data_IF_296590249475
#
_entry.id   IF_296590249475
#
_cell.length_a   1.000
_cell.length_b   1.000
_cell.length_c   1.000
_cell.angle_alpha   90.00
_cell.angle_beta   90.00
_cell.angle_gamma   90.00
#
_symmetry.space_group_name_H-M   'P 1'
#
loop_
_entity.id
_entity.type
_entity.pdbx_description
1 polymer ?
#
# COMPACT_ATOMS: atom_id res chain seq x y z
N UNK A 1 4.58 -22.27 -9.92
CA UNK A 1 3.59 -22.56 -9.20
C UNK A 1 3.73 -22.42 -7.32
N UNK A 2 5.28 -23.30 -7.00
CA UNK A 2 5.64 -23.12 -5.55
C UNK A 2 5.25 -21.99 -4.72
N UNK A 3 5.46 -20.96 -5.64
CA UNK A 3 4.92 -19.33 -5.25
C UNK A 3 3.43 -18.80 -5.01
N UNK A 4 2.90 -19.75 -5.77
CA UNK A 4 1.28 -19.41 -6.28
C UNK A 4 0.29 -19.19 -4.57
N UNK A 5 0.93 -19.82 -4.07
CA UNK A 5 0.22 -19.18 -2.33
C UNK A 5 0.83 -17.46 -1.82
N UNK A 6 1.76 -17.30 -2.17
CA UNK A 6 2.51 -16.43 -1.80
C UNK A 6 2.37 -15.16 -2.28
N UNK A 7 2.08 -15.36 -3.61
CA UNK A 7 1.37 -14.64 -4.63
C UNK A 7 0.29 -14.56 -4.55
N UNK A 8 -0.68 -14.97 -4.42
CA UNK A 8 -2.58 -14.91 -3.74
C UNK A 8 -2.60 -14.10 -2.78
N UNK A 9 -1.61 -14.41 -1.68
CA UNK A 9 -1.29 -13.67 -0.27
C UNK A 9 -0.83 -12.22 -0.55
N UNK A 10 0.44 -11.84 -1.48
CA UNK A 10 0.58 -10.72 -1.69
C UNK A 10 -0.32 -10.09 -2.54
N UNK A 11 -1.00 -10.50 -3.36
CA UNK A 11 -2.10 -9.48 -4.24
C UNK A 11 -3.25 -9.49 -3.52
N UNK A 12 -4.03 -10.52 -2.86
CA UNK A 12 -4.99 -10.16 -1.78
C UNK A 12 -4.59 -8.99 -1.01
N UNK A 13 -3.38 -8.36 -0.38
CA UNK A 13 -3.18 -8.40 1.20
C UNK A 13 -3.46 -6.82 0.35
N UNK A 14 -2.41 -6.49 -1.11
CA UNK A 14 -2.68 -5.30 -1.91
C UNK A 14 -3.56 -4.92 -1.95
N UNK A 15 -4.45 -6.06 -2.96
CA UNK A 15 -5.98 -5.48 -2.92
C UNK A 15 -6.45 -4.48 -1.84
N UNK A 16 -6.65 -5.44 -0.56
CA UNK A 16 -7.15 -4.30 0.52
C UNK A 16 -6.07 -3.44 0.97
N UNK A 17 -5.15 -3.66 0.78
CA UNK A 17 -3.91 -1.91 1.16
C UNK A 17 -4.48 -0.76 0.20
N UNK A 18 -5.31 -1.14 -0.82
CA UNK A 18 -5.73 0.02 -1.78
C UNK A 18 -7.10 0.81 -0.96
N UNK A 19 -7.71 0.19 -0.48
CA UNK A 19 -8.74 0.59 0.09
C UNK A 19 -8.88 0.59 1.83
N UNK A 20 -7.63 0.84 2.25
CA UNK A 20 -7.02 0.36 3.31
C UNK A 20 -7.46 1.36 4.30
N UNK A 21 -7.47 2.69 4.10
CA UNK A 21 -7.81 3.89 4.89
C UNK A 21 -9.19 4.03 5.18
N UNK A 22 -10.19 3.31 3.73
CA UNK A 22 -11.82 3.15 4.09
C UNK A 22 -12.03 1.91 5.36
N UNK A 23 -10.86 1.40 5.16
CA UNK A 23 -11.27 0.47 6.13
C UNK A 23 -10.99 1.29 7.65
N UNK A 24 -9.83 1.17 7.68
CA UNK A 24 -9.89 2.34 8.82
C UNK A 24 -10.82 3.18 9.62
N UNK A 25 -11.23 3.90 8.37
CA UNK A 25 -12.53 4.74 8.31
C UNK A 25 -13.49 3.57 8.81
N UNK A 26 -13.89 2.83 9.00
CA UNK A 26 -15.33 1.90 9.22
C UNK A 26 -14.80 1.51 10.73
N UNK A 27 -13.73 1.21 11.14
CA UNK A 27 -13.28 0.60 12.75
C UNK A 27 -13.22 1.79 13.56
N UNK A 28 -12.54 2.65 13.00
CA UNK A 28 -12.27 3.80 13.89
C UNK A 28 -13.24 4.70 13.86
N UNK A 29 -14.28 5.21 14.95
CA UNK A 29 -15.18 6.22 14.75
C UNK A 29 -14.27 7.57 15.35
N UNK A 30 -13.38 7.53 15.75
CA UNK A 30 -12.99 8.81 15.51
C UNK A 30 -12.22 9.55 14.54
N UNK A 31 -12.00 8.53 13.50
CA UNK A 31 -11.88 9.06 12.14
C UNK A 31 -12.99 10.03 11.26
N UNK A 32 -14.21 9.87 11.97
CA UNK A 32 -15.67 9.93 11.14
C UNK A 32 -15.92 11.61 11.95
N UNK A 33 -16.49 12.32 10.97
CA UNK A 33 -16.86 13.85 10.91
C UNK A 33 -17.54 14.21 10.23
N UNK A 34 -18.66 15.34 10.39
CA UNK A 34 -19.58 15.45 9.82
C UNK A 34 -19.16 16.55 8.95
N UNK A 35 -19.17 17.05 7.45
CA UNK A 35 -18.83 18.43 7.15
C UNK A 35 -19.45 19.51 7.50
N UNK A 36 -18.80 20.74 7.37
CA UNK A 36 -19.44 21.82 8.01
C UNK A 36 -18.91 22.86 6.81
N UNK A 37 -19.29 24.21 7.05
CA UNK A 37 -18.86 25.06 5.99
C UNK A 37 -17.42 25.92 6.44
N UNK A 38 -17.42 26.36 7.90
CA UNK A 38 -16.07 26.37 8.44
C UNK A 38 -14.95 25.54 8.46
N UNK A 39 -13.65 25.56 8.13
CA UNK A 39 -12.67 24.93 8.02
C UNK A 39 -11.74 25.98 9.06
N UNK A 40 -11.54 24.85 9.68
CA UNK A 40 -10.23 25.43 10.72
C UNK A 40 -9.27 25.37 10.37
N UNK A 41 -8.11 26.26 11.00
CA UNK A 41 -6.95 26.49 10.48
C UNK A 41 -5.73 25.39 11.00
N UNK A 42 -4.54 25.25 10.53
CA UNK A 42 -3.43 24.24 10.58
C UNK A 42 -3.13 24.42 11.74
N UNK A 43 -3.03 25.84 12.06
CA UNK A 43 -2.51 26.06 13.85
C UNK A 43 -3.71 25.83 14.92
N UNK A 44 -5.07 26.18 14.71
CA UNK A 44 -6.20 25.39 15.59
C UNK A 44 -6.04 23.98 15.86
N UNK A 45 -6.02 23.14 14.80
CA UNK A 45 -5.95 22.05 14.66
C UNK A 45 -4.53 21.26 15.39
N UNK A 46 -3.38 21.73 15.31
CA UNK A 46 -2.32 21.84 15.87
C UNK A 46 -2.51 22.00 17.57
N UNK A 47 -3.12 23.15 17.94
CA UNK A 47 -3.36 23.78 19.18
C UNK A 47 -4.20 22.59 19.92
N UNK A 48 -5.16 22.30 19.36
CA UNK A 48 -6.17 21.03 19.81
C UNK A 48 -5.58 20.01 20.16
N UNK A 49 -4.42 19.27 19.57
CA UNK A 49 -3.69 18.21 19.63
C UNK A 49 -2.71 18.26 20.69
N UNK A 50 -2.48 19.26 20.74
CA UNK A 50 -0.96 19.78 21.70
C UNK A 50 -2.28 19.77 22.90
N UNK A 51 -3.29 20.00 23.18
CA UNK A 51 -4.16 20.49 24.46
C UNK A 51 -4.50 19.10 25.23
N UNK A 52 -4.93 18.41 23.95
CA UNK A 52 -5.32 16.74 24.61
C UNK A 52 -4.45 15.69 25.09
N UNK A 53 -3.06 16.23 24.20
CA UNK A 53 -1.96 15.40 24.89
C UNK A 53 -0.81 16.47 25.17
N UNK A 54 -0.75 17.07 26.61
CA UNK A 54 0.27 17.83 26.38
C UNK A 54 1.69 16.97 26.67
N UNK A 55 2.63 17.83 26.11
CA UNK A 55 4.55 17.02 26.40
C UNK A 55 4.56 15.79 25.31
N UNK A 56 3.57 15.67 24.14
CA UNK A 56 3.73 14.82 23.32
C UNK A 56 4.06 16.32 21.97
N UNK A 57 4.88 15.44 20.91
CA UNK A 57 5.55 16.08 19.61
C UNK A 57 5.37 15.88 18.84
N UNK A 58 5.06 17.15 18.09
CA UNK A 58 4.19 17.19 16.80
C UNK A 58 5.55 16.18 15.48
N UNK A 59 4.91 15.25 14.96
CA UNK A 59 5.98 14.31 13.99
C UNK A 59 4.89 15.14 12.61
N UNK A 60 3.61 15.05 12.34
CA UNK A 60 3.01 15.44 11.11
C UNK A 60 1.74 15.85 11.44
N UNK A 61 1.38 16.68 10.66
CA UNK A 61 -0.17 17.54 10.81
C UNK A 61 -0.59 16.92 9.13
N UNK A 62 -1.91 15.87 8.83
CA UNK A 62 -2.02 15.87 7.79
C UNK A 62 -3.68 16.17 7.70
N UNK A 63 -4.03 17.00 6.45
CA UNK A 63 -5.26 17.07 5.49
C UNK A 63 -6.06 15.83 6.20
N UNK A 64 -7.50 15.93 6.24
CA UNK A 64 -8.27 14.33 6.36
C UNK A 64 -7.96 14.48 4.15
N UNK A 65 -8.06 12.96 4.79
CA UNK A 65 -8.43 12.12 3.26
C UNK A 65 -9.57 12.38 1.99
N UNK A 66 -10.65 13.35 2.99
CA UNK A 66 -11.89 13.28 2.44
C UNK A 66 -13.21 14.05 3.31
N UNK A 67 -13.79 14.45 3.04
CA UNK A 67 -14.60 15.73 3.39
C UNK A 67 -15.83 14.85 4.95
N UNK A 68 -15.28 13.95 4.80
CA UNK A 68 -15.78 12.66 6.41
C UNK A 68 -14.87 12.42 7.10
N UNK A 69 -13.66 12.72 6.48
CA UNK A 69 -12.61 12.15 7.54
C UNK A 69 -12.09 13.59 8.15
N UNK A 70 -11.64 13.11 9.65
CA UNK A 70 -10.70 13.74 10.37
C UNK A 70 -9.40 14.02 9.93
N UNK A 71 -8.53 14.98 10.27
CA UNK A 71 -7.14 15.26 9.98
C UNK A 71 -6.58 14.21 11.18
N UNK A 72 -5.32 14.07 10.63
CA UNK A 72 -4.52 13.85 11.22
C UNK A 72 -3.10 13.83 11.86
N UNK A 73 -3.30 14.49 13.00
CA UNK A 73 -1.91 14.77 14.12
C UNK A 73 -1.38 13.60 14.18
N UNK A 74 0.13 13.64 14.07
CA UNK A 74 0.59 11.91 14.67
C UNK A 74 1.71 12.55 15.69
N UNK A 75 1.63 12.32 16.71
CA UNK A 75 2.38 12.81 17.67
C UNK A 75 3.38 11.24 18.29
N UNK A 76 4.59 12.31 18.95
CA UNK A 76 5.32 11.37 18.93
C UNK A 76 5.28 11.33 20.61
N UNK A 77 5.62 9.86 21.61
CA UNK A 77 5.97 9.69 22.72
C UNK A 77 7.24 10.23 23.10
N UNK A 78 7.55 10.14 24.80
CA UNK A 78 8.94 10.25 24.90
C UNK A 78 10.22 8.76 24.71
N UNK A 79 8.90 7.70 24.76
CA UNK A 79 9.50 6.54 24.40
C UNK A 79 9.67 6.17 23.16
N UNK A 80 9.67 7.10 22.17
CA UNK A 80 9.51 6.77 20.59
C UNK A 80 8.26 6.67 20.02
N UNK A 81 7.49 6.09 20.89
CA UNK A 81 6.21 5.49 20.00
C UNK A 81 5.56 6.21 19.72
N UNK A 82 4.48 6.40 18.70
CA UNK A 82 3.93 7.43 17.43
C UNK A 82 2.39 7.15 18.46
N UNK A 83 1.39 7.96 18.48
CA UNK A 83 -0.23 8.37 18.81
C UNK A 83 -0.33 9.11 17.35
N UNK A 84 -1.63 8.72 17.50
CA UNK A 84 -2.73 9.51 16.09
C UNK A 84 -3.44 9.82 17.00
N UNK A 85 -3.83 11.24 16.76
CA UNK A 85 -4.82 12.49 17.40
C UNK A 85 -5.80 12.71 16.20
N UNK A 86 -7.04 12.22 16.03
CA UNK A 86 -7.56 12.63 15.26
C UNK A 86 -8.15 14.10 15.79
N UNK A 87 -8.77 14.72 14.72
CA UNK A 87 -9.25 16.47 15.17
C UNK A 87 -9.86 16.53 13.60
N UNK A 88 -11.12 17.39 14.25
CA UNK A 88 -11.88 17.94 13.36
C UNK A 88 -11.90 18.72 12.62
N UNK A 89 -11.69 18.85 10.96
CA UNK A 89 -11.09 19.78 10.38
C UNK A 89 -11.98 20.93 10.28
N UNK A 90 -12.89 21.20 10.73
CA UNK A 90 -14.14 22.03 10.74
C UNK A 90 -13.99 22.61 12.03
N UNK A 91 -13.72 22.24 13.61
CA UNK A 91 -14.07 22.75 14.93
C UNK A 91 -12.88 22.87 15.33
N UNK A 92 -11.88 22.00 14.87
CA UNK A 92 -10.43 22.20 15.82
C UNK A 92 -11.15 21.23 17.31
N UNK A 93 -11.61 20.21 17.29
CA UNK A 93 -12.13 19.94 18.26
C UNK A 93 -11.43 18.12 18.12
N UNK A 94 -10.67 17.34 18.99
CA UNK A 94 -10.21 16.29 18.83
C UNK A 94 -11.49 15.10 19.26
N UNK A 95 -11.19 14.68 17.95
CA UNK A 95 -12.40 13.54 17.88
C UNK A 95 -12.29 12.29 18.16
N UNK A 96 -10.83 11.84 19.36
CA UNK A 96 -10.16 10.54 19.70
C UNK A 96 -8.24 10.07 18.86
N UNK A 97 -8.42 9.40 19.64
CA UNK A 97 -7.03 8.95 19.27
C UNK A 97 -7.34 7.23 19.01
N UNK A 98 -5.95 6.73 18.45
CA UNK A 98 -5.55 5.82 18.16
C UNK A 98 -4.36 5.34 17.97
N UNK A 99 -3.72 4.06 17.76
CA UNK A 99 -2.31 3.53 17.99
C UNK A 99 -2.17 4.00 16.51
N UNK A 100 -0.77 3.74 16.70
CA UNK A 100 0.29 3.65 15.43
C UNK A 100 -0.15 2.68 14.59
N UNK A 101 -0.55 1.08 14.78
CA UNK A 101 -0.98 0.40 13.97
C UNK A 101 -2.35 0.46 13.94
N UNK A 102 -2.95 0.57 12.64
CA UNK A 102 -4.05 0.13 12.20
C UNK A 102 -4.31 -0.60 11.14
N UNK A 103 -5.75 -0.92 10.28
CA UNK A 103 -5.58 -1.84 9.51
C UNK A 103 -4.88 -1.37 8.40
N UNK A 104 -4.54 -0.11 7.56
CA UNK A 104 -4.24 0.76 7.13
C UNK A 104 -2.34 -0.16 6.95
N UNK A 105 -1.96 0.43 8.58
CA UNK A 105 -0.60 -0.08 8.60
C UNK A 105 -0.18 -1.46 8.53
N UNK A 106 -0.86 -1.96 8.52
CA UNK A 106 -0.93 -3.56 8.96
C UNK A 106 -0.86 -4.33 7.38
N UNK A 107 -2.04 -3.89 6.25
CA UNK A 107 -2.06 -4.44 5.33
C UNK A 107 -1.04 -3.90 4.31
N UNK A 108 -0.42 -2.58 4.67
CA UNK A 108 0.81 -1.90 3.88
C UNK A 108 1.55 -2.65 4.60
N UNK A 109 2.19 -2.83 5.51
CA UNK A 109 3.78 -3.84 5.88
C UNK A 109 3.56 -5.27 5.85
N UNK A 110 2.06 -5.47 5.24
CA UNK A 110 2.57 -7.08 5.13
C UNK A 110 2.38 -7.27 4.07
N UNK A 111 1.64 -6.15 3.31
CA UNK A 111 2.02 -6.50 1.71
C UNK A 111 3.46 -5.75 0.70
N UNK A 112 3.96 -5.21 1.82
CA UNK A 112 5.28 -4.09 1.34
C UNK A 112 6.58 -5.19 1.76
N UNK A 113 6.51 -5.50 2.53
CA UNK A 113 7.42 -6.20 3.75
C UNK A 113 7.56 -7.31 4.47
N UNK A 114 6.35 -8.16 4.20
CA UNK A 114 5.46 -9.40 4.91
C UNK A 114 6.27 -9.21 6.88
N UNK A 115 5.72 -8.19 6.98
CA UNK A 115 5.98 -7.45 8.49
C UNK A 115 7.75 -7.65 8.65
N UNK A 116 8.61 -7.87 8.08
CA UNK A 116 9.65 -7.97 8.44
C UNK A 116 10.70 -6.65 8.47
N UNK A 117 11.63 -6.16 9.12
CA UNK A 117 12.60 -4.79 8.83
C UNK A 117 12.56 -4.10 6.97
N UNK A 118 12.45 -3.29 6.86
CA UNK A 118 12.16 -2.53 5.86
C UNK A 118 13.41 -3.08 4.64
N UNK A 119 14.16 -3.33 5.37
CA UNK A 119 15.56 -3.58 4.60
C UNK A 119 15.89 -4.92 4.00
N UNK A 120 15.29 -5.94 4.74
CA UNK A 120 15.31 -7.03 4.58
C UNK A 120 13.45 -7.48 3.79
N UNK A 121 12.64 -7.28 4.05
CA UNK A 121 11.29 -7.35 3.49
C UNK A 121 10.95 -6.95 2.06
N UNK A 122 11.36 -5.02 1.92
CA UNK A 122 10.80 -4.74 0.70
C UNK A 122 11.56 -5.87 -0.60
N UNK A 123 13.19 -5.74 -0.59
CA UNK A 123 13.55 -6.59 -1.57
C UNK A 123 13.18 -7.88 -1.82
N UNK A 124 12.49 -8.90 -0.79
CA UNK A 124 11.97 -9.96 -0.99
C UNK A 124 10.67 -10.15 -1.91
N UNK A 125 9.78 -9.15 -1.14
CA UNK A 125 8.51 -8.92 -1.97
C UNK A 125 8.54 -8.53 -3.47
N UNK A 126 9.53 -7.50 -3.45
CA UNK A 126 9.80 -6.52 -5.03
C UNK A 126 10.16 -7.90 -5.76
N UNK A 127 11.23 -9.31 -5.35
CA UNK A 127 11.93 -10.41 -5.88
C UNK A 127 10.65 -10.69 -6.97
N UNK A 128 9.31 -10.72 -6.18
CA UNK A 128 8.27 -11.61 -6.92
C UNK A 128 7.84 -10.85 -8.33
N UNK A 129 8.21 -9.92 -8.67
CA UNK A 129 7.82 -9.53 -9.50
C UNK A 129 8.61 -10.06 -11.10
N UNK A 130 9.98 -10.42 -10.52
CA UNK A 130 10.14 -10.99 -11.51
C UNK A 130 9.09 -12.50 -12.39
N UNK A 131 9.20 -13.05 -11.84
CA UNK A 131 8.05 -14.76 -11.57
C UNK A 131 7.08 -14.06 -12.68
N UNK A 132 6.63 -12.57 -11.76
CA UNK A 132 5.28 -12.56 -12.07
C UNK A 132 5.28 -11.58 -13.65
N UNK A 133 6.56 -11.07 -14.25
CA UNK A 133 6.63 -10.87 -15.70
C UNK A 133 6.93 -11.66 -16.63
N UNK A 134 7.65 -12.73 -16.17
CA UNK A 134 7.97 -13.96 -16.92
C UNK A 134 6.37 -14.91 -17.38
N UNK A 135 5.72 -14.93 -16.14
CA UNK A 135 4.32 -15.58 -16.61
C UNK A 135 3.70 -14.58 -17.36
N UNK A 136 4.03 -12.84 -17.21
CA UNK A 136 3.09 -12.48 -18.08
C UNK A 136 3.79 -12.45 -19.66
N UNK A 137 4.99 -12.84 -19.70
CA UNK A 137 5.22 -12.93 -21.45
C UNK A 137 4.93 -14.15 -21.66
N UNK A 138 5.12 -15.07 -20.84
CA UNK A 138 4.76 -16.68 -21.23
C UNK A 138 3.56 -16.29 -21.51
N UNK A 139 2.59 -16.07 -20.52
CA UNK A 139 0.94 -16.42 -21.18
C UNK A 139 0.88 -15.43 -22.56
N UNK A 140 1.51 -14.43 -22.86
CA UNK A 140 1.07 -13.87 -24.13
C UNK A 140 1.71 -14.81 -25.38
N UNK A 141 2.96 -15.30 -25.04
CA UNK A 141 3.32 -16.56 -25.89
C UNK A 141 2.81 -17.95 -26.18
N UNK A 142 1.93 -18.04 -24.77
CA UNK A 142 1.10 -19.44 -25.11
C UNK A 142 -0.11 -19.03 -25.80
N UNK A 143 -1.10 -18.31 -25.31
CA UNK A 143 -2.05 -17.82 -25.82
C UNK A 143 -1.79 -16.63 -26.82
N UNK A 144 -1.34 -16.93 -28.11
CA UNK A 144 -1.20 -15.91 -28.71
C UNK A 144 -2.35 -15.15 -29.35
N UNK A 145 -3.57 -15.97 -29.46
CA UNK A 145 -4.73 -15.11 -29.90
C UNK A 145 -5.66 -14.62 -28.18
N UNK A 146 -5.12 -13.98 -27.55
CA UNK A 146 -5.30 -13.79 -25.60
C UNK A 146 -6.71 -12.72 -26.37
N UNK A 147 -6.75 -11.84 -27.13
CA UNK A 147 -8.09 -10.87 -27.61
C UNK A 147 -9.55 -11.50 -27.86
N UNK A 148 -9.14 -12.81 -28.36
CA UNK A 148 -10.40 -13.50 -28.57
C UNK A 148 -11.00 -14.25 -27.30
N UNK A 149 -10.16 -14.14 -25.99
CA UNK A 149 -10.51 -14.72 -25.12
C UNK A 149 -11.46 -13.36 -24.22
N UNK A 150 -11.23 -12.18 -24.58
CA UNK A 150 -11.96 -11.03 -23.70
C UNK A 150 -13.27 -10.94 -23.64
N UNK A 151 -14.02 -11.40 -24.46
CA UNK A 151 -15.70 -11.77 -24.31
C UNK A 151 -16.32 -12.93 -24.12
N UNK A 152 -15.03 -14.27 -23.65
CA UNK A 152 -15.77 -15.61 -23.83
C UNK A 152 -16.03 -15.55 -22.71
N UNK A 153 -16.97 -15.74 -22.05
CA UNK A 153 -17.36 -16.02 -20.93
C UNK A 153 -17.34 -17.61 -20.21
N UNK A 154 -17.01 -17.89 -18.89
CA UNK A 154 -17.31 -19.11 -18.42
C UNK A 154 -18.28 -20.12 -18.84
N UNK A 155 -18.02 -20.89 -19.58
CA UNK A 155 -18.60 -22.25 -19.19
C UNK A 155 -19.28 -23.06 -18.06
N UNK A 156 -20.51 -23.62 -17.80
CA UNK A 156 -20.96 -23.81 -16.60
C UNK A 156 -20.32 -25.50 -16.83
N UNK A 157 -20.59 -26.44 -15.96
CA UNK A 157 -20.10 -27.66 -16.25
C UNK A 157 -19.61 -28.23 -15.56
N UNK A 158 -18.19 -28.96 -15.40
CA UNK A 158 -17.20 -29.81 -14.67
C UNK A 158 -16.52 -28.53 -14.10
N UNK A 159 -15.82 -28.40 -12.75
CA UNK A 159 -15.12 -27.47 -12.10
C UNK A 159 -13.96 -26.98 -12.76
N UNK A 160 -13.03 -28.45 -13.49
CA UNK A 160 -12.01 -27.72 -14.46
C UNK A 160 -11.78 -26.94 -15.69
N UNK A 161 -13.17 -27.18 -16.03
CA UNK A 161 -13.85 -26.10 -17.76
C UNK A 161 -13.90 -25.18 -16.50
N UNK A 162 -14.84 -25.22 -15.72
CA UNK A 162 -15.41 -23.98 -15.37
C UNK A 162 -14.77 -22.74 -14.81
N UNK A 163 -13.81 -23.28 -13.97
CA UNK A 163 -12.52 -22.74 -13.49
C UNK A 163 -11.22 -22.51 -14.46
N UNK A 164 -11.66 -23.14 -15.20
CA UNK A 164 -10.41 -23.10 -16.38
C UNK A 164 -10.32 -21.73 -17.43
N UNK A 165 -11.86 -21.77 -17.61
CA UNK A 165 -12.16 -20.42 -18.03
C UNK A 165 -12.27 -19.18 -17.13
N UNK A 166 -12.85 -19.32 -16.39
CA UNK A 166 -12.63 -18.21 -15.22
C UNK A 166 -11.05 -17.92 -14.83
N UNK A 167 -9.76 -18.47 -15.11
CA UNK A 167 -8.60 -18.00 -14.96
C UNK A 167 -8.68 -17.35 -16.03
N UNK A 168 -8.69 -17.86 -17.37
CA UNK A 168 -8.41 -17.44 -18.69
C UNK A 168 -9.00 -16.05 -18.73
N UNK A 169 -10.75 -15.82 -18.28
CA UNK A 169 -10.84 -14.34 -18.42
C UNK A 169 -10.66 -13.46 -17.46
N UNK A 170 -10.19 -13.91 -16.33
CA UNK A 170 -9.13 -13.05 -15.02
C UNK A 170 -8.03 -12.73 -15.54
N UNK A 171 -7.25 -13.69 -16.46
CA UNK A 171 -5.80 -13.39 -17.12
C UNK A 171 -5.75 -12.68 -17.86
N UNK A 172 -6.80 -12.67 -18.84
CA UNK A 172 -7.05 -11.43 -20.22
C UNK A 172 -6.76 -10.53 -19.61
N UNK A 173 -8.11 -10.01 -18.72
CA UNK A 173 -8.62 -8.79 -18.27
C UNK A 173 -7.59 -7.88 -17.63
N UNK A 174 -6.58 -8.69 -16.73
CA UNK A 174 -5.81 -8.07 -15.66
C UNK A 174 -4.34 -8.12 -16.62
N UNK A 175 -4.00 -8.33 -18.15
CA UNK A 175 -2.82 -8.21 -18.25
C UNK A 175 -2.31 -6.91 -18.68
N UNK A 176 -2.88 -6.10 -18.97
CA UNK A 176 -2.04 -4.31 -18.48
C UNK A 176 -1.89 -3.79 -17.45
N UNK A 177 -2.90 -4.60 -16.08
CA UNK A 177 -2.78 -4.19 -14.74
C UNK A 177 -1.54 -5.37 -14.25
N UNK A 178 -1.27 -5.89 -14.36
CA UNK A 178 -0.48 -7.48 -14.60
C UNK A 178 0.98 -6.49 -14.98
N UNK A 179 0.95 -5.96 -16.17
CA UNK A 179 2.49 -5.51 -16.60
C UNK A 179 2.69 -3.98 -15.66
N UNK A 180 1.77 -3.56 -15.40
CA UNK A 180 1.93 -2.49 -14.66
C UNK A 180 2.44 -2.38 -13.14
N UNK A 181 1.96 -3.27 -12.58
CA UNK A 181 1.82 -3.52 -11.19
C UNK A 181 3.32 -4.89 -11.32
N UNK A 182 3.59 -5.37 -12.29
CA UNK A 182 5.02 -6.11 -12.17
C UNK A 182 6.34 -5.22 -12.25
N UNK A 183 6.10 -4.15 -13.07
CA UNK A 183 7.06 -3.23 -13.61
C UNK A 183 7.41 -2.12 -12.46
N UNK A 184 6.32 -1.66 -12.00
CA UNK A 184 6.44 -0.83 -10.43
C UNK A 184 6.98 -1.43 -9.34
N UNK A 185 6.59 -3.10 -9.42
CA UNK A 185 7.82 -3.46 -8.56
C UNK A 185 8.68 -4.00 -8.35
N UNK A 186 8.93 -4.32 -9.57
CA UNK A 186 10.28 -4.24 -10.24
C UNK A 186 11.17 -3.26 -10.00
N UNK A 187 10.63 -2.30 -10.23
CA UNK A 187 11.62 -0.79 -9.97
C UNK A 187 11.78 -0.45 -8.69
N UNK A 188 10.42 -1.07 -7.45
CA UNK A 188 11.09 -1.14 -6.13
C UNK A 188 12.40 -2.05 -5.90
N UNK A 189 12.33 -3.25 -6.54
CA UNK A 189 13.16 -3.83 -6.67
C UNK A 189 14.51 -3.48 -6.99
N UNK A 190 15.08 -2.50 -7.81
CA UNK A 190 15.76 -2.05 -8.22
C UNK A 190 15.88 -0.70 -7.01
N UNK A 191 15.55 -0.20 -6.96
CA UNK A 191 15.56 0.83 -5.62
C UNK A 191 15.83 0.34 -3.96
N UNK A 192 15.70 -0.68 -3.77
CA UNK A 192 15.57 -1.54 -2.72
C UNK A 192 17.24 -2.37 -2.68
N UNK A 193 17.90 -2.27 -3.87
CA UNK A 193 19.29 -2.68 -4.56
C UNK A 193 20.52 -1.82 -4.43
N UNK A 194 19.78 -0.38 -4.31
CA UNK A 194 20.41 0.66 -4.27
C UNK A 194 20.27 1.88 -5.34
N UNK A 195 19.51 1.28 -6.14
CA UNK A 195 19.30 2.19 -7.38
C UNK A 195 18.20 3.73 -6.72
N UNK A 196 18.48 4.02 -5.67
CA UNK A 196 17.36 5.09 -5.17
C UNK A 196 17.58 6.59 -5.37
N UNK A 197 16.75 7.12 -5.97
CA UNK A 197 16.51 8.81 -6.46
C UNK A 197 17.77 9.17 -5.24
N UNK A 198 18.49 10.18 -5.36
CA UNK A 198 18.88 11.36 -4.53
C UNK A 198 17.75 12.33 -4.05
N UNK A 199 17.98 12.22 -2.68
CA UNK A 199 16.79 13.41 -1.88
C UNK A 199 16.79 14.57 -2.76
N UNK A 200 15.57 15.26 -2.80
CA UNK A 200 16.05 16.67 -2.85
C UNK A 200 17.02 17.57 -2.17
N UNK A 201 17.66 18.74 -2.83
CA UNK A 201 18.49 19.83 -2.21
C UNK A 201 17.61 19.83 -0.73
N UNK A 202 16.49 20.83 -0.73
CA UNK A 202 16.34 21.56 0.79
C UNK A 202 15.56 20.28 1.56
N UNK A 203 15.53 19.01 1.43
CA UNK A 203 15.84 18.15 2.25
C UNK A 203 17.10 17.87 3.12
N UNK A 204 18.10 17.72 2.12
CA UNK A 204 19.37 17.74 3.00
C UNK A 204 19.68 18.72 3.14
N UNK A 205 19.31 19.79 2.78
CA UNK A 205 19.94 21.01 3.51
C UNK A 205 19.23 21.39 4.90
N UNK A 206 18.35 20.88 5.54
CA UNK A 206 17.39 21.04 6.67
C UNK A 206 17.19 19.59 7.88
N UNK A 207 19.02 18.94 7.15
CA UNK A 207 19.48 17.96 8.02
C UNK A 207 20.13 18.67 9.18
N UNK A 208 20.36 17.85 10.09
CA UNK A 208 21.39 18.55 11.64
C UNK A 208 20.95 17.84 12.54
N UNK A 209 21.82 18.58 13.84
CA UNK A 209 20.99 18.59 15.17
C UNK A 209 19.50 18.93 15.36
N UNK A 210 18.55 18.14 15.68
CA UNK A 210 17.39 18.51 16.32
C UNK A 210 17.23 19.71 17.51
N UNK A 211 16.61 20.59 17.06
CA UNK A 211 16.39 21.37 18.48
C UNK A 211 14.93 21.31 18.26
N UNK A 212 14.39 20.90 19.71
CA UNK A 212 13.20 20.92 19.89
C UNK A 212 12.68 21.60 20.64
N UNK A 213 11.97 22.90 20.15
CA UNK A 213 11.40 24.36 20.54
C UNK A 213 9.58 23.48 20.36
N UNK A 214 9.02 23.99 21.15
CA UNK A 214 7.76 23.77 21.62
C UNK A 214 7.25 24.48 19.62
N UNK A 215 6.14 24.17 19.62
CA UNK A 215 5.47 24.74 17.91
C UNK A 215 4.52 25.62 18.14
N UNK A 216 4.36 26.36 18.38
CA UNK A 216 3.02 27.51 18.56
C UNK A 216 2.16 27.22 17.20
N UNK A 217 0.92 27.17 17.30
CA UNK A 217 0.18 27.40 16.50
C UNK A 217 -0.14 28.36 15.56
N UNK A 218 0.26 29.58 15.82
CA UNK A 218 0.63 30.89 14.99
C UNK A 218 2.04 30.75 13.82
N UNK A 219 2.86 30.01 14.52
CA UNK A 219 4.06 29.58 13.87
C UNK A 219 3.63 28.49 12.51
N UNK A 220 2.65 28.01 12.55
CA UNK A 220 1.84 27.40 11.86
C UNK A 220 1.49 27.83 10.29
N UNK A 221 0.47 28.75 11.40
CA UNK A 221 -0.48 29.38 10.15
C UNK A 221 0.56 30.56 9.83
N UNK A 222 1.46 30.74 10.30
CA UNK A 222 2.32 31.62 9.66
C UNK A 222 2.98 31.43 8.54
N UNK A 223 3.43 30.30 8.70
CA UNK A 223 4.11 29.23 7.73
C UNK A 223 3.27 28.66 6.55
N UNK A 224 2.11 28.60 6.86
CA UNK A 224 1.24 27.76 5.58
C UNK A 224 0.76 29.20 4.86
N UNK A 225 0.34 30.37 5.40
CA UNK A 225 0.32 31.83 5.02
C UNK A 225 1.51 32.15 4.15
N UNK A 226 2.84 32.35 4.73
CA UNK A 226 4.43 32.43 3.78
C UNK A 226 4.19 31.31 2.87
N UNK A 227 4.08 29.85 2.83
CA UNK A 227 4.26 29.24 1.64
C UNK A 227 3.14 29.21 0.59
N UNK A 228 2.09 29.57 0.61
CA UNK A 228 0.62 29.77 -0.38
C UNK A 228 0.93 31.23 -0.65
N UNK A 229 1.70 32.11 -0.56
CA UNK A 229 1.65 33.77 -0.86
C UNK A 229 3.07 33.29 -2.02
N UNK A 230 4.32 32.34 -1.89
CA UNK A 230 5.30 31.72 -2.31
C UNK A 230 4.93 30.64 -3.63
N UNK A 231 4.14 30.09 -3.45
CA UNK A 231 3.64 29.29 -3.94
C UNK A 231 2.43 28.79 -4.18
N UNK A 232 1.13 29.86 -4.77
CA UNK A 232 -0.30 29.38 -4.49
C UNK A 232 -0.80 28.36 -5.45
N UNK A 233 -0.33 27.58 -6.07
CA UNK A 233 -0.85 26.38 -6.86
C UNK A 233 -0.63 25.05 -5.53
N UNK A 234 0.89 25.17 -4.63
CA UNK A 234 0.85 24.31 -3.63
C UNK A 234 -0.77 23.95 -2.83
N UNK A 235 -1.24 23.05 -3.11
CA UNK A 235 -2.49 22.30 -2.22
C UNK A 235 -1.74 21.12 -1.35
N UNK A 236 -1.20 22.27 0.06
CA UNK A 236 -0.77 21.90 1.33
C UNK A 236 -1.69 20.32 1.80
N UNK A 237 -1.04 19.29 2.01
CA UNK A 237 -1.70 18.10 2.40
C UNK A 237 -1.09 17.26 4.06
N UNK A 238 0.27 18.17 4.00
CA UNK A 238 1.03 17.72 5.15
C UNK A 238 1.86 18.95 5.50
N UNK A 239 2.03 18.98 7.03
CA UNK A 239 3.15 19.70 7.68
C UNK A 239 3.10 19.10 8.93
N UNK A 240 5.35 19.09 8.46
CA UNK A 240 5.92 18.65 9.18
C UNK A 240 7.29 18.94 9.97
N UNK A 241 7.38 19.67 10.93
CA UNK A 241 8.96 19.96 11.24
C UNK A 241 9.91 19.10 10.35
N UNK A 242 10.85 20.19 10.36
CA UNK A 242 12.24 19.58 9.42
C UNK A 242 13.01 18.75 10.39
N UNK A 243 14.11 17.64 10.56
CA UNK A 243 14.83 17.07 10.96
C UNK A 243 15.23 17.89 11.78
N UNK A 244 15.65 19.09 11.51
CA UNK A 244 16.65 19.94 12.99
C UNK A 244 15.76 20.73 13.38
N UNK A 245 14.34 20.72 13.26
CA UNK A 245 13.16 21.51 14.08
C UNK A 245 13.52 22.73 13.87
N UNK A 246 14.01 23.47 13.36
CA UNK A 246 14.30 24.74 12.61
C UNK A 246 13.19 25.40 11.68
N UNK A 247 12.34 24.89 10.87
CA UNK A 247 11.41 24.79 10.02
C UNK A 247 10.75 23.82 10.05
N UNK A 248 9.54 24.43 9.04
CA UNK A 248 8.56 23.41 9.02
C UNK A 248 8.34 23.32 7.36
N UNK A 249 8.23 21.60 6.72
CA UNK A 249 8.43 21.07 5.64
C UNK A 249 6.79 21.10 5.17
N UNK A 250 6.00 22.09 4.04
CA UNK A 250 4.82 22.06 4.26
C UNK A 250 5.20 21.11 2.64
N UNK A 251 4.17 20.10 2.63
CA UNK A 251 4.18 18.91 1.30
C UNK A 251 2.91 18.95 0.36
N UNK A 252 2.61 18.59 -0.61
CA UNK A 252 1.40 19.00 -1.09
C UNK A 252 1.50 18.21 -2.79
N UNK A 253 -0.11 18.33 -3.29
CA UNK A 253 0.17 18.40 -4.86
C UNK A 253 0.09 19.85 -5.72
N UNK A 254 0.89 19.72 -6.70
CA UNK A 254 0.96 21.01 -7.37
C UNK A 254 0.70 20.83 -9.29
N UNK A 255 1.13 21.67 -9.84
CA UNK A 255 0.96 21.45 -11.33
C UNK A 255 1.07 19.74 -11.80
N UNK A 256 2.72 18.69 -11.19
CA UNK A 256 2.81 17.88 -11.37
C UNK A 256 1.75 16.51 -11.53
N UNK A 257 2.09 15.81 -12.58
CA UNK A 257 1.34 14.53 -12.70
C UNK A 257 2.06 13.02 -12.26
N UNK A 258 1.24 12.52 -11.68
CA UNK A 258 1.97 11.39 -11.33
C UNK A 258 3.40 11.66 -9.74
N UNK A 259 3.14 12.58 -9.32
CA UNK A 259 3.97 12.42 -7.78
C UNK A 259 3.40 12.39 -6.49
N UNK A 260 4.12 11.87 -5.48
CA UNK A 260 3.91 11.80 -4.17
C UNK A 260 3.70 13.24 -3.42
N UNK A 261 3.19 13.54 -3.07
CA UNK A 261 2.66 14.96 -1.88
C UNK A 261 4.46 15.59 -1.59
N UNK A 262 4.73 14.48 -0.74
CA UNK A 262 6.47 14.76 -0.46
C UNK A 262 7.25 15.21 -1.62
N UNK A 263 6.79 15.41 -2.64
CA UNK A 263 7.71 15.25 -4.30
C UNK A 263 7.82 16.98 -4.16
N UNK A 264 6.46 17.51 -3.80
CA UNK A 264 6.51 18.67 -3.80
C UNK A 264 6.29 19.64 -2.62
N UNK A 265 7.55 19.95 -1.58
CA UNK A 265 7.53 20.67 -0.36
C UNK A 265 8.44 21.87 -0.89
N UNK A 266 8.05 22.88 0.39
CA UNK A 266 8.24 24.20 0.41
C UNK A 266 8.70 24.38 2.00
N UNK A 267 9.60 24.54 3.02
CA UNK A 267 10.49 24.62 3.98
C UNK A 267 10.76 25.89 4.55
N UNK A 268 10.17 26.43 5.22
CA UNK A 268 9.69 27.79 6.07
C UNK A 268 10.55 27.48 7.23
N UNK A 269 11.22 28.83 7.58
CA UNK A 269 11.97 28.97 8.83
C UNK A 269 10.70 29.38 9.76
N UNK A 270 10.73 28.76 11.00
CA UNK A 270 9.57 28.87 12.32
C UNK A 270 9.91 30.54 12.85
N UNK A 271 11.39 30.83 12.99
CA UNK A 271 11.27 31.86 13.70
C UNK A 271 10.95 33.09 12.97
N UNK A 272 11.00 33.65 12.01
CA UNK A 272 11.09 34.40 11.08
C UNK A 272 10.01 34.30 9.90
N UNK A 273 9.63 33.22 9.42
CA UNK A 273 8.41 33.12 8.29
C UNK A 273 9.18 33.19 6.79
N UNK A 274 10.69 32.89 7.35
CA UNK A 274 10.97 32.99 5.74
C UNK A 274 11.01 31.78 4.93
N UNK A 275 11.15 31.54 3.92
CA UNK A 275 11.18 31.03 2.51
C UNK A 275 12.73 30.41 2.36
N UNK A 276 12.94 28.76 3.35
CA UNK A 276 14.68 28.31 2.59
C UNK A 276 14.37 27.87 1.73
N UNK A 277 13.49 27.36 0.64
CA UNK A 277 13.80 26.49 -0.22
C UNK A 277 12.71 25.79 -0.88
N UNK A 278 12.33 25.57 -1.85
CA UNK A 278 11.36 24.57 -2.22
C UNK A 278 11.79 23.62 -3.45
N UNK A 279 10.67 22.50 -2.90
CA UNK A 279 11.72 21.22 -4.15
C UNK A 279 9.70 21.34 -4.97
N UNK A 280 10.09 21.82 -6.40
CA UNK A 280 9.16 21.53 -7.39
C UNK A 280 8.73 20.12 -7.87
N UNK A 281 8.26 18.83 -8.04
CA UNK A 281 8.29 18.12 -9.18
C UNK A 281 8.17 17.84 -10.10
N UNK A 282 7.86 19.14 -10.58
CA UNK A 282 8.09 19.32 -11.99
C UNK A 282 9.61 19.49 -12.64
N UNK A 283 10.67 19.93 -11.77
CA UNK A 283 12.14 19.97 -11.50
C UNK A 283 13.20 18.85 -11.51
N UNK A 284 12.22 17.67 -11.06
CA UNK A 284 12.83 16.61 -10.54
C UNK A 284 13.60 15.80 -11.78
N UNK A 285 14.26 15.37 -11.86
CA UNK A 285 15.40 14.90 -13.19
C UNK A 285 14.72 13.43 -13.62
N UNK A 286 15.02 12.85 -14.31
CA UNK A 286 13.89 11.42 -15.00
C UNK A 286 14.36 10.41 -13.81
N UNK A 287 15.40 9.68 -13.05
CA UNK A 287 15.20 9.07 -12.32
C UNK A 287 14.69 9.32 -11.24
N UNK A 288 14.62 10.77 -10.58
CA UNK A 288 13.64 10.83 -9.86
C UNK A 288 11.88 10.84 -10.13
N UNK A 289 11.49 11.12 -10.49
CA UNK A 289 10.44 11.24 -11.65
C UNK A 289 9.88 9.96 -11.73
N UNK A 290 10.62 8.46 -11.95
CA UNK A 290 10.38 7.83 -11.97
C UNK A 290 10.10 7.27 -11.34
N UNK A 291 11.10 7.27 -9.69
CA UNK A 291 10.69 6.86 -8.52
C UNK A 291 9.33 7.41 -7.91
N UNK A 292 8.95 8.50 -8.29
CA UNK A 292 7.84 9.44 -7.80
C UNK A 292 6.53 8.89 -8.30
N UNK A 293 6.93 8.61 -9.88
CA UNK A 293 5.43 7.83 -10.41
C UNK A 293 5.21 6.43 -9.77
N UNK A 294 6.34 5.75 -9.80
CA UNK A 294 5.71 4.51 -9.59
C UNK A 294 5.06 4.00 -8.28
N UNK A 295 4.91 5.06 -7.11
CA UNK A 295 3.94 5.11 -5.64
C UNK A 295 2.14 5.22 -6.41
N UNK A 296 2.36 6.21 -7.39
CA UNK A 296 0.43 6.55 -7.93
C UNK A 296 0.33 5.67 -8.66
N UNK A 297 1.18 4.90 -9.58
CA UNK A 297 0.55 4.38 -10.60
C UNK A 297 0.58 2.73 -9.56
N UNK A 298 1.59 2.52 -8.65
CA UNK A 298 1.01 1.03 -7.90
C UNK A 298 0.05 1.10 -6.81
N UNK A 299 -0.05 2.17 -6.46
CA UNK A 299 -1.59 2.32 -5.52
C UNK A 299 -2.75 2.71 -5.72
N UNK A 300 -3.03 3.28 -7.22
CA UNK A 300 -4.05 3.89 -8.02
C UNK A 300 -4.09 5.39 -7.31
N UNK A 301 -3.41 5.97 -6.95
CA UNK A 301 -3.62 7.29 -6.33
C UNK A 301 -3.66 8.37 -6.83
N UNK A 302 -3.48 8.32 -7.96
CA UNK A 302 -3.08 9.64 -9.24
C UNK A 302 -5.04 10.37 -9.53
N UNK A 303 -5.88 9.48 -9.50
CA UNK A 303 -7.00 9.57 -9.59
C UNK A 303 -8.01 9.22 -9.07
N UNK A 304 -7.83 9.49 -7.46
CA UNK A 304 -8.87 9.71 -6.74
C UNK A 304 -9.61 8.40 -6.53
N UNK A 305 -11.12 8.53 -5.97
CA UNK A 305 -12.06 7.06 -5.27
C UNK A 305 -11.91 6.40 -6.90
N UNK A 306 -12.67 6.65 -8.08
CA UNK A 306 -12.44 5.94 -9.20
C UNK A 306 -11.52 5.13 -9.68
N UNK A 307 -10.17 5.88 -9.60
CA UNK A 307 -9.07 5.00 -9.98
C UNK A 307 -8.73 3.91 -8.96
N UNK A 308 -8.98 3.85 -7.40
CA UNK A 308 -8.79 3.37 -6.65
C UNK A 308 -9.23 1.96 -6.25
N UNK A 309 -10.84 2.44 -7.41
CA UNK A 309 -11.86 1.52 -7.33
C UNK A 309 -11.77 0.40 -8.33
N UNK A 310 -11.24 0.80 -9.52
CA UNK A 310 -10.40 0.31 -10.52
C UNK A 310 -9.08 -0.90 -9.89
N UNK A 311 -8.52 0.12 -9.84
CA UNK A 311 -7.30 -0.99 -8.98
C UNK A 311 -7.56 -2.15 -7.63
N UNK A 312 -8.77 -1.79 -7.03
CA UNK A 312 -9.30 -3.12 -6.16
C UNK A 312 -9.57 -4.08 -7.27
N UNK A 313 -10.64 -3.52 -8.31
CA UNK A 313 -11.31 -5.01 -9.45
C UNK A 313 -9.90 -5.44 -9.69
N UNK A 314 -9.11 -4.72 -10.61
CA UNK A 314 -8.14 -5.63 -10.63
C UNK A 314 -6.64 -6.57 -10.11
N UNK A 315 -7.07 -5.57 -8.65
CA UNK A 315 -6.76 -6.76 -7.82
C UNK A 315 -7.20 -8.02 -7.77
N UNK A 316 -8.76 -7.77 -7.17
CA UNK A 316 -9.35 -9.00 -6.83
C UNK A 316 -9.27 -9.65 -8.70
N UNK A 317 -9.11 -9.25 -9.74
CA UNK A 317 -8.73 -10.37 -10.66
C UNK A 317 -7.46 -11.36 -10.79
N UNK A 318 -6.35 -10.50 -10.34
CA UNK A 318 -4.76 -11.09 -9.77
C UNK A 318 -5.32 -11.77 -8.80
N UNK A 319 -5.86 -11.55 -7.62
CA UNK A 319 -6.42 -12.73 -6.84
C UNK A 319 -6.94 -14.30 -7.30
N UNK A 320 -7.79 -14.00 -7.84
CA UNK A 320 -8.31 -14.75 -8.23
C UNK A 320 -7.69 -15.63 -9.77
N UNK A 321 -7.10 -15.27 -10.19
CA UNK A 321 -5.94 -15.72 -11.46
C UNK A 321 -5.19 -16.90 -10.35
N UNK A 322 -4.43 -15.80 -9.38
CA UNK A 322 -3.02 -16.76 -8.70
C UNK A 322 -3.70 -17.83 -8.23
N UNK A 323 -5.38 -17.61 -7.34
CA UNK A 323 -6.20 -18.80 -6.78
C UNK A 323 -6.41 -20.06 -7.63
N UNK A 324 -7.12 -19.65 -8.77
CA UNK A 324 -7.34 -20.27 -10.01
C UNK A 324 -6.63 -21.21 -10.58
N UNK A 325 -5.14 -20.44 -10.63
CA UNK A 325 -4.17 -21.10 -11.39
C UNK A 325 -3.46 -22.58 -9.84
N UNK A 326 -3.38 -22.10 -8.90
CA UNK A 326 -3.33 -22.97 -8.04
C UNK A 326 -4.21 -24.59 -7.74
N UNK A 327 -5.82 -23.94 -7.72
CA UNK A 327 -6.83 -25.10 -7.70
C UNK A 327 -6.39 -26.04 -9.09
N UNK A 328 -6.64 -24.72 -10.31
CA UNK A 328 -6.56 -25.93 -12.07
C UNK A 328 -5.04 -26.89 -11.50
N UNK A 329 -3.61 -26.29 -11.20
CA UNK A 329 -2.73 -27.45 -10.93
C UNK A 329 -3.14 -28.47 -9.91
N UNK A 330 -3.93 -28.54 -9.33
CA UNK A 330 -3.95 -29.37 -8.13
C UNK A 330 -4.65 -30.02 -8.10
N UNK A 331 -5.98 -29.92 -9.37
CA UNK A 331 -6.65 -30.74 -10.10
C UNK A 331 -6.16 -31.60 -10.84
N UNK A 332 -4.94 -30.89 -11.69
CA UNK A 332 -4.01 -31.75 -12.99
C UNK A 332 -3.51 -32.82 -12.19
N UNK A 333 -2.71 -32.92 -10.53
CA UNK A 333 -2.24 -33.56 -10.19
C UNK A 333 -2.75 -34.73 -9.61
N UNK A 334 -3.92 -34.09 -9.30
CA UNK A 334 -4.92 -35.33 -8.96
C UNK A 334 -5.03 -36.00 -9.70
N UNK A 335 -5.81 -35.65 -10.82
CA UNK A 335 -5.95 -36.88 -11.92
C UNK A 335 -4.70 -37.30 -12.72
N UNK A 336 -3.84 -36.88 -12.61
CA UNK A 336 -2.21 -37.83 -12.92
C UNK A 336 -2.00 -38.89 -11.94
N UNK A 337 -2.23 -38.42 -10.68
CA UNK A 337 -2.05 -39.70 -9.77
C UNK A 337 -3.10 -40.44 -9.71
N UNK A 338 -4.43 -40.53 -9.74
CA UNK A 338 -5.62 -41.37 -10.28
C UNK A 338 -5.07 -42.62 -11.91
N UNK A 339 -4.56 -41.72 -12.54
CA UNK A 339 -4.47 -42.51 -14.12
C UNK A 339 -3.22 -43.28 -13.50
N UNK A 340 -2.31 -43.04 -13.08
CA UNK A 340 -0.86 -43.90 -12.95
C UNK A 340 -1.60 -44.98 -11.66
N UNK A 341 -2.12 -45.07 -10.99
CA UNK A 341 -2.95 -45.83 -9.82
C UNK A 341 -3.82 -47.15 -10.74
N UNK A 342 -4.56 -46.69 -11.59
CA UNK A 342 -5.35 -47.47 -12.40
C UNK A 342 -4.58 -48.07 -13.24
N UNK A 343 -3.11 -47.93 -14.00
CA UNK A 343 -2.48 -48.45 -14.34
C UNK A 343 -1.49 -49.12 -13.62
N UNK A 344 -1.55 -49.29 -12.45
CA UNK A 344 -0.94 -50.31 -11.69
C UNK A 344 -1.38 -51.19 -11.41
N UNK A 345 -3.16 -51.07 -12.02
CA UNK A 345 -4.22 -52.81 -11.95
C UNK A 345 -4.35 -52.24 -10.32
N UNK A 346 -4.56 -51.40 -9.72
CA UNK A 346 -5.60 -51.12 -8.59
C UNK A 346 -6.96 -51.62 -8.46
N UNK A 347 -7.63 -52.31 -8.19
CA UNK A 347 -8.89 -52.94 -8.05
C UNK A 347 -9.37 -51.58 -8.15
N UNK A 348 -10.67 -51.28 -9.08
CA UNK A 348 -11.81 -50.43 -8.95
C UNK A 348 -12.64 -51.09 -7.54
N UNK A 349 -12.18 -49.93 -6.68
CA UNK A 349 -12.99 -50.36 -5.44
C UNK A 349 -11.75 -50.61 -4.18
N UNK A 350 -11.00 -50.25 -4.42
CA UNK A 350 -9.86 -50.25 -3.24
C UNK A 350 -10.33 -48.60 -2.26
N UNK A 351 -10.87 -49.10 -1.19
CA UNK A 351 -11.34 -48.01 -0.72
C UNK A 351 -10.04 -46.43 -0.54
N UNK A 352 -10.53 -45.88 -1.48
CA UNK A 352 -9.33 -44.64 -1.84
C UNK A 352 -9.68 -43.81 -0.85
N UNK A 353 -8.18 -44.01 0.29
CA UNK A 353 -7.96 -43.20 1.65
C UNK A 353 -8.30 -41.69 0.86
N UNK A 354 -9.15 -41.72 1.15
CA UNK A 354 -9.76 -40.12 1.18
C UNK A 354 -8.95 -39.27 -0.02
N UNK A 355 -10.28 -38.88 -1.26
CA UNK A 355 -9.15 -38.10 -2.32
C UNK A 355 -8.54 -36.86 -1.82
N UNK A 356 -7.07 -36.20 -1.93
CA UNK A 356 -7.00 -35.29 -1.30
C UNK A 356 -8.07 -34.21 -2.52
N UNK A 357 -8.83 -33.67 -1.74
CA UNK A 357 -8.97 -32.13 -2.74
C UNK A 357 -7.95 -31.73 -2.65
N UNK A 358 -8.25 -31.32 -4.62
CA UNK A 358 -7.65 -30.54 -5.42
C UNK A 358 -6.35 -29.50 -4.51
N UNK A 359 -7.20 -28.91 -3.45
CA UNK A 359 -6.22 -27.70 -2.54
C UNK A 359 -4.94 -28.99 -1.98
N UNK A 360 -5.54 -29.74 -1.33
CA UNK A 360 -4.56 -30.69 -0.64
C UNK A 360 -3.46 -30.73 -1.47
N UNK A 361 -4.03 -31.30 -2.77
CA UNK A 361 -3.09 -32.15 -3.59
C UNK A 361 -1.83 -30.78 -3.93
N UNK A 362 -2.33 -29.83 -4.25
CA UNK A 362 -1.62 -28.18 -4.72
C UNK A 362 -0.61 -27.99 -3.52
N UNK A 363 -0.91 -27.85 -2.24
CA UNK A 363 -0.46 -28.34 -0.56
C UNK A 363 0.69 -28.90 -0.86
N UNK A 364 0.31 -30.39 -0.76
CA UNK A 364 1.81 -31.33 -0.81
C UNK A 364 2.71 -31.37 -1.69
N UNK A 365 2.51 -30.50 -2.93
CA UNK A 365 3.46 -30.06 -4.01
C UNK A 365 4.26 -29.45 -3.98
N UNK A 366 3.79 -28.18 -3.55
CA UNK A 366 4.81 -27.28 -2.89
C UNK A 366 6.26 -27.71 -2.38
N UNK A 367 6.23 -28.95 -1.53
CA UNK A 367 7.52 -29.62 -1.20
C UNK A 367 7.95 -28.89 -0.14
N UNK A 368 8.84 -28.69 0.42
CA UNK A 368 9.81 -27.36 1.29
C UNK A 368 8.54 -26.19 1.22
N UNK A 369 8.56 -25.69 0.04
CA UNK A 369 7.90 -24.35 -0.20
C UNK A 369 6.42 -23.85 1.05
N UNK A 370 5.72 -24.90 1.35
CA UNK A 370 4.77 -25.22 2.10
C UNK A 370 4.69 -24.55 2.99
N UNK A 371 5.77 -24.93 3.89
CA UNK A 371 6.49 -24.60 5.27
C UNK A 371 6.77 -23.20 5.33
N UNK A 372 7.28 -22.98 4.35
CA UNK A 372 7.71 -20.97 4.01
C UNK A 372 6.26 -20.23 4.16
N UNK A 373 5.50 -20.71 3.21
CA UNK A 373 4.11 -20.42 3.13
C UNK A 373 3.22 -20.36 4.62
N UNK A 374 3.40 -21.55 5.10
CA UNK A 374 2.33 -21.30 5.99
C UNK A 374 3.14 -20.98 7.09
N UNK A 375 4.57 -20.76 7.52
CA UNK A 375 5.42 -19.82 8.56
C UNK A 375 5.16 -18.29 8.33
N UNK A 376 4.97 -18.04 6.73
CA UNK A 376 4.27 -16.60 6.58
C UNK A 376 2.99 -16.31 7.01
N UNK A 377 2.24 -17.13 6.95
CA UNK A 377 0.89 -16.73 6.88
C UNK A 377 0.69 -17.07 8.90
N UNK A 378 1.34 -18.55 9.01
CA UNK A 378 1.42 -18.51 10.73
C UNK A 378 1.64 -17.11 11.37
N UNK A 379 3.37 -16.41 11.12
CA UNK A 379 3.59 -15.23 11.56
C UNK A 379 2.21 -14.14 11.38
N UNK A 380 1.72 -14.09 10.04
CA UNK A 380 0.75 -13.02 10.34
C UNK A 380 -0.40 -13.15 11.02
N UNK A 381 -0.68 -14.01 11.28
CA UNK A 381 -1.85 -14.87 12.12
C UNK A 381 -1.57 -14.24 13.67
N UNK A 382 -0.43 -14.74 14.06
CA UNK A 382 0.49 -14.36 15.19
C UNK A 382 0.43 -12.97 15.80
N UNK A 383 0.90 -12.15 15.01
CA UNK A 383 1.21 -10.78 14.84
C UNK A 383 -0.22 -10.27 14.87
N UNK A 384 -1.33 -10.51 14.10
CA UNK A 384 -2.60 -10.03 14.23
C UNK A 384 -3.35 -10.28 15.60
N UNK A 385 -2.58 -11.39 16.04
CA UNK A 385 -3.86 -12.04 17.58
C UNK A 385 -2.90 -10.70 18.44
N UNK A 386 -1.55 -10.89 18.75
CA UNK A 386 -0.88 -10.14 19.57
C UNK A 386 -1.30 -8.75 19.15
N UNK A 387 -1.80 -7.80 18.54
CA UNK A 387 -2.08 -6.64 17.91
C UNK A 387 -3.47 -6.39 18.25
N UNK A 388 -4.50 -7.76 18.51
CA UNK A 388 -5.72 -7.18 18.78
C UNK A 388 -5.55 -7.47 20.22
N UNK A 389 -4.97 -7.95 21.15
CA UNK A 389 -4.53 -8.02 22.78
C UNK A 389 -4.10 -6.84 23.23
N UNK A 390 -3.93 -6.30 22.70
CA UNK A 390 -3.01 -5.13 23.19
C UNK A 390 -3.67 -3.81 22.85
#
# INVERSE_FOLDING_TARGET
MKLCILLSFIFCTGTLAVVATEIDWLIEPAMRVTPQDRQASWGEMLAAAERAHPGLRLRSLAAPHGERFAAEALMRQDNGELLRVWVNPHTAQVTGQSSWWSAQRWLRDTHRNLMLPPKYGVPLVALLSIPLLLMLVSSLYIYKRWWRGFLAWPRKGKPRLTWGDVHRLAGVWSLGFMLLIGVTAFWYLVESLGAKAPLPPTIVQLKGAATHAPLAAQDVDRAIAAAQAAWPDLKISSVRPSPNGKALLLEGQANGWLLRERANVIGVEIASGAILGRNDGQDMNVHQRIGEAADPLHFGTFGGWPVRALWCFFGILLTTLSLTGAYLYGIRIAESARAALKRRGAPAGAPHSRDPSAWAAAWRRMGRWRWLAGGVLGMWLALLIIQALK
#
